data_IF_384029346083
#
_entry.id   IF_384029346083
#
_cell.length_a   1.000
_cell.length_b   1.000
_cell.length_c   1.000
_cell.angle_alpha   90.00
_cell.angle_beta   90.00
_cell.angle_gamma   90.00
#
_symmetry.space_group_name_H-M   'P 1'
#
loop_
_entity.id
_entity.type
_entity.pdbx_description
1 polymer ?
#
# COMPACT_ATOMS: atom_id res chain seq x y z
N UNK A 1 47.36 47.54 -10.92
CA UNK A 1 47.00 46.28 -9.64
C UNK A 1 45.53 46.24 -10.06
N UNK A 2 45.26 45.09 -10.14
CA UNK A 2 44.31 44.54 -10.97
C UNK A 2 42.66 43.87 -10.24
N UNK A 3 41.88 44.78 -10.92
CA UNK A 3 40.42 44.58 -10.27
C UNK A 3 39.83 42.98 -10.33
N UNK A 4 38.97 43.33 -8.75
CA UNK A 4 38.50 41.60 -9.06
C UNK A 4 36.91 41.88 -9.02
N UNK A 5 36.62 41.42 -10.01
CA UNK A 5 35.37 41.10 -10.68
C UNK A 5 35.11 39.92 -9.45
N UNK A 6 33.70 40.10 -9.12
CA UNK A 6 33.15 39.20 -8.12
C UNK A 6 32.15 38.23 -9.27
N UNK A 7 32.25 37.20 -9.48
CA UNK A 7 31.30 36.90 -9.82
C UNK A 7 30.43 35.82 -9.21
N UNK A 8 29.06 36.51 -9.24
CA UNK A 8 27.69 36.06 -8.71
C UNK A 8 27.86 34.71 -9.28
N UNK A 9 27.69 33.64 -8.30
CA UNK A 9 27.48 32.25 -8.66
C UNK A 9 25.71 32.61 -9.03
N UNK A 10 25.61 32.23 -10.11
CA UNK A 10 23.78 31.95 -10.09
C UNK A 10 23.39 30.83 -9.78
N UNK A 11 22.22 30.66 -9.71
CA UNK A 11 21.17 29.79 -8.93
C UNK A 11 21.89 27.99 -9.34
N UNK A 12 22.26 27.14 -8.90
CA UNK A 12 22.35 25.69 -9.08
C UNK A 12 21.13 25.34 -9.86
N UNK A 13 21.48 25.27 -11.43
CA UNK A 13 20.84 24.25 -11.89
C UNK A 13 20.74 22.74 -11.54
N UNK A 14 19.56 22.97 -10.38
CA UNK A 14 18.65 20.93 -10.28
C UNK A 14 18.84 20.44 -11.85
N UNK A 15 19.39 19.78 -12.51
CA UNK A 15 19.15 18.62 -13.27
C UNK A 15 17.89 18.09 -13.53
N UNK A 16 16.89 19.02 -14.18
CA UNK A 16 15.59 18.53 -14.31
C UNK A 16 16.15 16.89 -15.21
N UNK A 17 16.10 15.64 -14.73
CA UNK A 17 15.95 14.34 -14.86
C UNK A 17 14.24 14.05 -15.62
N UNK A 18 14.14 14.57 -17.06
CA UNK A 18 12.41 14.47 -17.37
C UNK A 18 12.65 13.96 -19.10
N UNK A 19 13.31 13.03 -19.04
CA UNK A 19 13.34 12.72 -20.88
C UNK A 19 12.15 11.50 -21.15
N UNK A 20 12.15 10.73 -19.71
CA UNK A 20 11.42 9.44 -20.43
C UNK A 20 9.96 8.88 -19.69
N UNK A 21 9.11 9.86 -19.18
CA UNK A 21 7.65 9.89 -18.43
C UNK A 21 6.64 9.46 -19.05
N UNK A 22 6.22 9.55 -20.45
CA UNK A 22 5.11 9.23 -20.82
C UNK A 22 5.06 8.27 -20.94
N UNK A 23 6.09 7.10 -21.48
CA UNK A 23 5.83 6.03 -21.72
C UNK A 23 5.33 5.02 -19.86
N UNK A 24 6.50 5.71 -19.18
CA UNK A 24 6.15 4.91 -17.81
C UNK A 24 5.07 5.18 -16.69
N UNK A 25 4.52 6.90 -17.44
CA UNK A 25 3.27 7.32 -16.91
C UNK A 25 2.23 6.09 -17.48
N UNK A 26 1.88 6.41 -19.10
CA UNK A 26 0.78 5.25 -19.50
C UNK A 26 1.43 3.58 -19.05
N UNK A 27 2.02 2.86 -18.40
CA UNK A 27 2.25 1.92 -18.17
C UNK A 27 1.92 1.75 -16.40
N UNK A 28 1.89 2.90 -16.16
CA UNK A 28 1.63 3.62 -14.26
C UNK A 28 2.83 3.14 -13.38
N UNK A 29 3.85 2.91 -14.09
CA UNK A 29 4.96 3.05 -13.17
C UNK A 29 5.36 4.20 -12.33
N UNK A 30 5.02 3.82 -11.09
CA UNK A 30 5.36 4.80 -10.17
C UNK A 30 7.29 4.67 -9.64
N UNK A 31 7.31 6.09 -8.85
CA UNK A 31 8.48 6.12 -8.32
C UNK A 31 8.57 4.84 -6.90
N UNK A 32 9.52 3.76 -6.97
CA UNK A 32 9.61 3.08 -5.49
C UNK A 32 9.97 3.70 -4.54
N UNK A 33 9.25 4.38 -3.52
CA UNK A 33 9.87 4.99 -2.50
C UNK A 33 10.08 4.33 -1.05
N UNK A 34 9.55 3.01 -1.12
CA UNK A 34 10.03 1.92 -0.42
C UNK A 34 11.63 1.73 0.05
N UNK A 35 11.86 1.34 1.05
CA UNK A 35 13.67 1.57 1.64
C UNK A 35 14.29 0.39 0.98
N UNK A 36 15.44 0.01 1.21
CA UNK A 36 15.88 -0.96 0.74
C UNK A 36 15.95 -1.97 1.95
N UNK A 37 16.23 -1.71 2.76
CA UNK A 37 15.51 -2.29 4.12
C UNK A 37 14.04 -2.84 4.23
N UNK A 38 13.04 -2.25 3.77
CA UNK A 38 11.84 -2.62 4.02
C UNK A 38 11.42 -4.01 2.64
N UNK A 39 12.43 -3.80 1.53
CA UNK A 39 12.30 -4.49 0.38
C UNK A 39 13.08 -6.13 1.23
N UNK A 40 14.17 -5.77 1.76
CA UNK A 40 14.74 -7.04 2.31
C UNK A 40 13.88 -7.60 2.89
N UNK A 41 13.80 -6.87 4.36
CA UNK A 41 11.90 -7.37 5.45
C UNK A 41 10.89 -8.52 4.31
N UNK A 42 10.00 -7.63 3.57
CA UNK A 42 9.53 -8.23 2.71
C UNK A 42 9.90 -9.69 1.97
N UNK A 43 11.20 -9.66 1.15
CA UNK A 43 11.06 -10.99 0.52
C UNK A 43 11.59 -12.30 1.82
N UNK A 44 12.51 -11.53 3.28
CA UNK A 44 13.03 -12.48 3.89
C UNK A 44 11.23 -12.97 4.68
N UNK A 45 10.89 -12.19 4.90
CA UNK A 45 9.29 -12.92 5.59
C UNK A 45 7.86 -13.64 4.57
N UNK A 46 8.37 -13.27 3.36
CA UNK A 46 7.41 -13.95 2.42
C UNK A 46 8.44 -15.03 2.62
N UNK A 47 9.70 -15.66 2.05
CA UNK A 47 10.37 -16.61 2.15
C UNK A 47 9.95 -17.67 3.24
N UNK A 48 10.20 -16.60 4.26
CA UNK A 48 10.17 -17.63 5.86
C UNK A 48 8.46 -18.50 5.55
N UNK A 49 7.37 -17.55 5.88
CA UNK A 49 6.53 -17.63 5.86
C UNK A 49 5.91 -18.89 5.15
N UNK A 50 6.35 -18.64 3.47
CA UNK A 50 6.43 -19.66 2.55
C UNK A 50 6.82 -20.88 3.06
N UNK A 51 7.82 -21.12 3.72
CA UNK A 51 8.80 -22.21 4.40
C UNK A 51 8.37 -22.91 5.12
N UNK A 52 7.44 -22.02 6.06
CA UNK A 52 6.94 -22.54 7.31
C UNK A 52 5.84 -22.74 6.97
N UNK A 53 4.82 -22.55 5.82
CA UNK A 53 3.75 -23.46 5.36
C UNK A 53 4.11 -24.83 4.54
N UNK A 54 5.15 -25.04 4.01
CA UNK A 54 5.54 -25.76 3.33
C UNK A 54 5.86 -26.70 4.26
N UNK A 55 6.65 -26.73 5.05
CA UNK A 55 7.21 -27.83 6.11
C UNK A 55 5.68 -28.04 6.57
N UNK A 56 5.14 -27.14 7.47
CA UNK A 56 3.95 -27.59 8.37
C UNK A 56 3.01 -28.55 7.78
N UNK A 57 2.42 -28.10 6.23
CA UNK A 57 2.01 -28.87 5.13
C UNK A 57 2.30 -30.86 4.98
N UNK A 58 3.93 -30.67 5.15
CA UNK A 58 4.79 -31.80 4.47
C UNK A 58 4.62 -32.90 6.03
N UNK A 59 4.33 -32.28 7.39
CA UNK A 59 4.06 -33.43 7.85
C UNK A 59 2.49 -33.53 8.23
N UNK A 60 1.32 -33.66 7.21
CA UNK A 60 0.53 -33.83 7.24
C UNK A 60 0.39 -35.55 6.51
N UNK A 61 -0.51 -36.25 7.30
CA UNK A 61 -0.14 -37.61 6.34
C UNK A 61 -1.15 -37.74 5.44
N UNK A 62 -0.31 -38.17 3.91
CA UNK A 62 -0.45 -38.04 2.87
C UNK A 62 -0.50 -36.76 1.96
N UNK A 63 0.67 -36.28 2.71
CA UNK A 63 0.88 -34.99 2.07
C UNK A 63 1.98 -35.04 0.79
N UNK A 64 2.31 -35.50 -0.51
CA UNK A 64 2.63 -34.98 -1.53
C UNK A 64 3.14 -33.20 -1.42
N UNK A 65 4.14 -33.14 -0.62
CA UNK A 65 4.18 -31.59 0.24
C UNK A 65 4.20 -30.57 -0.97
N UNK A 66 4.48 -31.26 -2.18
CA UNK A 66 4.58 -29.59 -3.59
C UNK A 66 2.56 -29.78 -3.48
N UNK A 67 1.91 -31.01 -3.79
CA UNK A 67 0.77 -30.45 -4.15
C UNK A 67 0.01 -29.96 -3.45
N UNK A 68 0.49 -29.52 -2.02
CA UNK A 68 -0.28 -28.55 -1.31
C UNK A 68 -0.02 -27.93 -1.15
N UNK A 69 0.80 -27.16 -1.77
CA UNK A 69 1.33 -25.74 -2.01
C UNK A 69 0.70 -24.97 -2.79
N UNK A 70 -0.62 -24.61 -2.64
CA UNK A 70 -1.59 -23.70 -3.82
C UNK A 70 -0.70 -22.61 -3.90
N UNK A 71 -0.62 -22.40 -5.31
CA UNK A 71 -0.01 -21.02 -5.58
C UNK A 71 -0.49 -19.80 -5.29
N UNK A 72 -2.01 -19.56 -4.73
CA UNK A 72 -2.43 -18.79 -4.07
C UNK A 72 -1.83 -18.48 -2.34
N UNK A 73 -1.07 -20.24 -1.70
CA UNK A 73 -0.85 -19.27 -0.82
C UNK A 73 0.50 -18.03 -0.91
N UNK A 74 1.23 -18.46 -2.14
CA UNK A 74 2.32 -17.89 -2.61
C UNK A 74 1.92 -16.34 -2.74
N UNK A 75 1.52 -15.95 -3.24
CA UNK A 75 0.44 -14.76 -3.65
C UNK A 75 -0.02 -14.07 -2.13
N UNK A 76 -0.29 -14.65 -1.46
CA UNK A 76 -1.07 -14.37 0.38
C UNK A 76 -0.11 -14.32 1.09
N UNK A 77 1.36 -14.72 0.54
CA UNK A 77 2.78 -14.20 1.00
C UNK A 77 2.81 -12.91 0.82
N UNK A 78 3.20 -13.02 -0.80
CA UNK A 78 3.33 -11.72 -0.79
C UNK A 78 2.85 -10.28 -0.76
N UNK A 79 1.71 -10.68 -0.49
CA UNK A 79 0.55 -10.00 0.27
C UNK A 79 0.85 -9.10 1.43
N UNK A 80 0.74 -10.18 2.85
CA UNK A 80 1.15 -10.36 4.10
C UNK A 80 2.63 -9.64 4.19
N UNK A 81 3.50 -10.11 3.64
CA UNK A 81 4.81 -9.95 3.65
C UNK A 81 5.40 -7.86 3.41
N UNK A 82 4.79 -8.21 1.99
CA UNK A 82 5.09 -6.92 1.13
C UNK A 82 4.00 -5.70 1.59
N UNK A 83 2.80 -5.66 1.55
CA UNK A 83 2.09 -4.85 1.68
C UNK A 83 1.26 -5.25 3.66
N UNK A 84 1.95 -5.44 4.53
CA UNK A 84 1.48 -5.94 5.84
C UNK A 84 -0.12 -4.87 6.55
N UNK A 85 0.01 -3.63 6.22
CA UNK A 85 -1.12 -2.67 6.28
C UNK A 85 -2.39 -3.04 5.12
N UNK A 86 -1.69 -3.52 4.58
CA UNK A 86 -3.11 -3.29 3.21
C UNK A 86 -4.44 -3.89 3.88
N UNK A 87 -5.60 -3.59 3.22
CA UNK A 87 -6.80 -3.99 3.69
C UNK A 87 -6.92 -5.23 2.67
N UNK A 88 -6.13 -5.44 2.02
CA UNK A 88 -6.44 -7.05 1.71
C UNK A 88 -5.45 -8.15 2.22
N UNK A 89 -4.19 -7.69 3.09
CA UNK A 89 -3.59 -8.86 3.90
C UNK A 89 -4.01 -8.76 5.10
N UNK A 90 -4.88 -8.77 5.78
CA UNK A 90 -5.52 -8.58 7.06
C UNK A 90 -5.86 -10.07 7.28
N UNK A 91 -5.89 -10.60 8.04
CA UNK A 91 -6.30 -11.84 8.81
C UNK A 91 -7.77 -12.26 8.41
N UNK A 92 -8.84 -11.69 8.89
CA UNK A 92 -10.39 -12.08 7.91
C UNK A 92 -10.13 -12.04 6.50
N UNK A 93 -9.81 -11.23 5.87
CA UNK A 93 -9.43 -11.02 4.39
C UNK A 93 -8.86 -12.49 3.85
N UNK A 94 -7.50 -12.66 4.43
CA UNK A 94 -7.14 -13.74 4.01
C UNK A 94 -7.30 -15.36 4.36
N UNK A 95 -7.82 -15.09 5.93
CA UNK A 95 -8.77 -16.57 6.21
C UNK A 95 -10.22 -17.15 5.36
N UNK A 96 -10.79 -15.39 5.73
CA UNK A 96 -11.96 -15.91 4.80
C UNK A 96 -11.93 -15.98 3.02
N UNK A 97 -11.35 -15.28 2.67
CA UNK A 97 -11.61 -14.90 0.95
C UNK A 97 -11.14 -16.37 0.69
N UNK A 98 -9.48 -17.14 0.98
CA UNK A 98 -9.34 -18.66 1.11
C UNK A 98 -10.66 -19.46 1.26
N UNK A 99 -11.29 -19.83 2.29
CA UNK A 99 -12.11 -20.57 2.60
C UNK A 99 -13.67 -20.48 1.78
N UNK A 100 -13.79 -19.29 1.65
CA UNK A 100 -15.24 -18.91 0.93
C UNK A 100 -14.94 -19.37 -0.51
N UNK A 101 -13.77 -19.00 -0.74
CA UNK A 101 -13.49 -19.39 -2.81
C UNK A 101 -13.56 -20.65 -2.87
N UNK A 102 -12.89 -21.33 -1.75
CA UNK A 102 -12.28 -23.38 -1.79
C UNK A 102 -13.85 -23.61 -1.60
N UNK A 103 -14.93 -23.14 -1.13
CA UNK A 103 -16.06 -23.71 -1.13
C UNK A 103 -16.87 -23.41 -2.21
N UNK A 104 -16.87 -22.34 -2.63
CA UNK A 104 -17.77 -22.12 -4.03
C UNK A 104 -16.88 -22.95 -5.29
N UNK A 105 -15.34 -22.86 -5.07
CA UNK A 105 -14.63 -23.56 -5.97
C UNK A 105 -14.88 -25.28 -6.07
N UNK A 106 -15.43 -26.13 -5.53
CA UNK A 106 -15.86 -27.45 -4.68
C UNK A 106 -17.14 -27.34 -5.10
N UNK A 107 -17.72 -26.64 -5.02
CA UNK A 107 -19.47 -25.99 -5.46
C UNK A 107 -19.30 -26.03 -6.72
N UNK A 108 -18.57 -25.22 -7.61
CA UNK A 108 -18.52 -25.12 -9.09
C UNK A 108 -18.28 -26.28 -9.81
N UNK A 109 -17.56 -26.59 -8.94
CA UNK A 109 -16.49 -28.65 -10.22
C UNK A 109 -17.65 -29.60 -9.47
N UNK A 110 -18.31 -29.32 -8.82
CA UNK A 110 -19.19 -30.69 -8.41
C UNK A 110 -20.44 -30.42 -9.04
N UNK A 111 -21.11 -29.23 -8.90
CA UNK A 111 -22.47 -29.57 -9.47
C UNK A 111 -22.40 -28.35 -10.95
N UNK A 112 -21.83 -28.06 -11.95
CA UNK A 112 -21.52 -27.84 -13.03
C UNK A 112 -20.76 -28.55 -13.82
N UNK A 113 -21.61 -28.85 -15.29
CA UNK A 113 -21.08 -29.86 -16.08
C UNK A 113 -19.65 -29.61 -16.81
N UNK A 114 -19.67 -28.35 -17.04
CA UNK A 114 -17.96 -28.13 -18.19
C UNK A 114 -17.57 -27.33 -17.15
N UNK A 115 -15.58 -27.88 -17.38
CA UNK A 115 -14.89 -27.37 -15.77
C UNK A 115 -14.81 -26.02 -16.80
N UNK A 116 -14.83 -25.25 -17.76
CA UNK A 116 -14.70 -24.02 -18.34
C UNK A 116 -15.66 -23.10 -17.51
N UNK A 117 -17.06 -23.78 -17.16
CA UNK A 117 -18.17 -22.70 -16.83
C UNK A 117 -17.75 -22.72 -15.21
N UNK A 118 -17.37 -23.73 -14.93
CA UNK A 118 -17.19 -24.11 -13.49
C UNK A 118 -16.10 -22.90 -12.81
N UNK A 119 -15.09 -22.88 -13.51
CA UNK A 119 -13.79 -21.71 -13.34
C UNK A 119 -14.65 -20.64 -13.61
N UNK A 120 -15.28 -20.34 -14.96
CA UNK A 120 -15.83 -18.63 -15.10
C UNK A 120 -17.01 -18.50 -13.75
N UNK A 121 -17.78 -18.80 -13.46
CA UNK A 121 -18.77 -19.40 -12.57
C UNK A 121 -18.29 -19.21 -10.86
N UNK A 122 -16.83 -20.07 -10.47
CA UNK A 122 -15.71 -19.65 -9.37
C UNK A 122 -15.65 -18.64 -9.10
N UNK A 123 -14.76 -17.93 -10.25
CA UNK A 123 -14.17 -16.92 -10.35
C UNK A 123 -15.18 -15.64 -9.71
N UNK A 124 -16.22 -15.59 -10.83
CA UNK A 124 -17.38 -14.35 -10.32
C UNK A 124 -18.06 -14.55 -9.13
N UNK A 125 -18.52 -15.61 -8.48
CA UNK A 125 -18.74 -16.17 -7.69
C UNK A 125 -18.23 -16.07 -6.50
N UNK A 126 -16.64 -16.06 -6.11
CA UNK A 126 -15.66 -16.00 -5.07
C UNK A 126 -15.91 -14.29 -5.05
N UNK A 127 -15.64 -13.73 -6.32
CA UNK A 127 -15.29 -12.20 -5.81
C UNK A 127 -16.85 -11.35 -5.22
N UNK A 128 -18.05 -11.83 -6.04
CA UNK A 128 -19.13 -11.37 -5.55
C UNK A 128 -19.49 -11.79 -3.45
N UNK A 129 -19.19 -13.12 -3.60
CA UNK A 129 -19.45 -13.46 -1.77
C UNK A 129 -17.99 -12.78 -0.99
N UNK A 130 -16.88 -12.62 -1.38
CA UNK A 130 -16.17 -12.01 -1.22
C UNK A 130 -16.19 -10.07 -0.71
N UNK A 131 -17.00 -9.88 -1.41
CA UNK A 131 -17.35 -8.09 -1.15
C UNK A 131 -18.18 -8.29 -0.47
N UNK A 132 -19.46 -9.34 -0.34
CA UNK A 132 -20.42 -9.07 0.66
C UNK A 132 -19.90 -9.41 2.18
N UNK A 133 -19.28 -10.55 1.80
CA UNK A 133 -18.68 -10.83 3.41
C UNK A 133 -17.42 -9.69 3.91
N UNK A 134 -17.37 -8.95 3.00
CA UNK A 134 -15.97 -8.39 3.41
C UNK A 134 -14.67 -8.73 3.90
N UNK A 135 -14.31 -9.87 2.82
CA UNK A 135 -12.86 -10.47 3.16
C UNK A 135 -12.41 -10.39 1.64
N UNK A 136 -12.65 -9.08 1.17
CA UNK A 136 -12.39 -9.33 -0.58
C UNK A 136 -9.95 -9.65 -0.39
N UNK A 137 -9.88 -10.87 -1.28
CA UNK A 137 -8.67 -11.31 -0.77
C UNK A 137 -8.15 -11.83 -2.53
N UNK A 138 -7.56 -11.73 -3.32
CA UNK A 138 -7.81 -11.35 -4.66
C UNK A 138 -6.97 -13.42 -4.66
N UNK A 139 -5.96 -13.99 -3.67
CA UNK A 139 -5.51 -14.80 -4.06
C UNK A 139 -6.78 -16.31 -3.82
N UNK A 140 -7.60 -15.41 -2.85
CA UNK A 140 -8.56 -16.70 -2.98
C UNK A 140 -9.34 -17.06 -4.27
N UNK A 141 -9.41 -16.57 -5.29
CA UNK A 141 -9.86 -16.55 -6.46
C UNK A 141 -8.90 -17.86 -7.25
N UNK A 142 -7.59 -17.94 -6.69
CA UNK A 142 -6.69 -18.56 -7.02
C UNK A 142 -7.27 -20.23 -6.88
N UNK A 143 -7.65 -20.03 -5.19
CA UNK A 143 -8.11 -21.11 -4.81
C UNK A 143 -9.12 -21.72 -5.30
N UNK A 144 -9.91 -20.63 -5.58
CA UNK A 144 -11.31 -21.36 -6.61
C UNK A 144 -10.91 -22.20 -7.77
N UNK A 145 -10.16 -21.61 -8.82
CA UNK A 145 -9.65 -21.47 -9.78
C UNK A 145 -9.00 -23.02 -9.26
N UNK A 146 -8.18 -23.42 -8.57
CA UNK A 146 -7.27 -24.76 -8.14
C UNK A 146 -8.16 -26.07 -7.40
N UNK A 147 -9.46 -25.44 -7.03
CA UNK A 147 -10.41 -26.56 -6.37
C UNK A 147 -11.29 -27.02 -7.71
N UNK A 148 -11.44 -26.09 -8.77
CA UNK A 148 -12.30 -26.33 -10.23
C UNK A 148 -11.27 -27.16 -11.18
N UNK A 149 -10.42 -26.47 -11.18
CA UNK A 149 -8.76 -27.34 -12.18
C UNK A 149 -7.65 -28.60 -11.66
N UNK A 150 -7.93 -28.42 -10.66
CA UNK A 150 -6.65 -29.29 -9.69
C UNK A 150 -6.67 -31.25 -10.25
N UNK A 151 -7.53 -31.92 -11.01
CA UNK A 151 -7.81 -32.78 -10.75
C UNK A 151 -7.95 -33.49 -10.10
N UNK A 152 -8.03 -35.07 -10.59
CA UNK A 152 -8.56 -35.67 -9.89
C UNK A 152 -8.42 -35.85 -8.27
N UNK A 153 -7.28 -36.06 -8.04
CA UNK A 153 -6.49 -35.54 -6.62
C UNK A 153 -7.30 -34.94 -5.53
N UNK A 154 -7.29 -33.69 -6.05
CA UNK A 154 -7.93 -32.39 -5.33
C UNK A 154 -9.44 -32.36 -5.63
N UNK A 155 -10.47 -33.19 -6.46
CA UNK A 155 -11.74 -33.27 -6.64
C UNK A 155 -11.92 -34.97 -5.70
N UNK A 156 -10.91 -35.34 -5.30
CA UNK A 156 -11.40 -36.37 -4.58
C UNK A 156 -11.42 -35.80 -2.74
N UNK A 157 -10.89 -35.19 -2.40
CA UNK A 157 -10.88 -34.33 -1.08
C UNK A 157 -12.45 -33.49 -1.00
N UNK A 158 -12.70 -32.98 -2.16
CA UNK A 158 -14.11 -32.59 -2.31
C UNK A 158 -14.33 -31.04 -0.84
N UNK A 159 -15.34 -31.14 0.13
CA UNK A 159 -15.07 -30.10 0.72
C UNK A 159 -13.95 -30.33 2.12
N UNK A 160 -13.29 -31.22 2.40
CA UNK A 160 -11.94 -31.39 3.05
C UNK A 160 -11.37 -30.89 2.37
N UNK A 161 -10.80 -30.48 1.46
CA UNK A 161 -10.39 -28.81 0.87
C UNK A 161 -10.24 -27.43 1.32
N UNK A 162 -11.37 -27.57 2.10
CA UNK A 162 -11.18 -26.22 2.66
C UNK A 162 -10.69 -26.32 3.77
N UNK A 163 -10.39 -27.20 5.19
CA UNK A 163 -9.79 -27.64 5.86
C UNK A 163 -8.17 -27.76 6.02
N UNK A 164 -8.12 -28.49 5.04
CA UNK A 164 -6.62 -29.61 4.59
C UNK A 164 -7.07 -29.44 3.23
N UNK A 165 -6.27 -28.03 2.41
CA UNK A 165 -4.72 -27.45 3.07
C UNK A 165 -5.19 -26.58 2.93
N UNK A 166 -6.61 -25.39 2.64
CA UNK A 166 -6.72 -24.67 2.44
C UNK A 166 -6.71 -23.61 3.42
N UNK A 167 -7.24 -23.89 4.42
CA UNK A 167 -7.58 -23.15 5.68
C UNK A 167 -5.88 -23.39 6.95
N UNK A 168 -5.38 -24.50 6.57
CA UNK A 168 -4.31 -24.91 7.22
C UNK A 168 -3.08 -23.93 6.74
N UNK A 169 -3.15 -23.65 5.54
CA UNK A 169 -1.96 -22.80 4.82
C UNK A 169 -2.28 -20.92 4.95
N UNK A 170 -3.66 -20.88 5.20
CA UNK A 170 -3.97 -19.57 5.27
C UNK A 170 -3.52 -19.13 6.89
N UNK A 171 -3.61 -20.14 7.54
CA UNK A 171 -3.98 -19.85 8.98
C UNK A 171 -2.56 -19.66 9.40
N UNK A 172 -1.54 -20.68 8.69
CA UNK A 172 -0.06 -20.24 9.16
C UNK A 172 0.82 -19.57 8.50
N UNK A 173 0.15 -18.80 6.89
CA UNK A 173 0.89 -17.72 7.22
C UNK A 173 0.47 -16.37 8.19
N UNK A 174 -0.90 -16.53 8.33
CA UNK A 174 -1.52 -15.20 9.29
C UNK A 174 -0.84 -15.51 9.89
N UNK A 175 -0.32 -16.69 10.97
CA UNK A 175 0.51 -16.78 12.38
C UNK A 175 1.77 -16.59 11.39
N UNK A 176 2.30 -16.87 10.42
CA UNK A 176 3.73 -16.23 10.38
C UNK A 176 4.17 -14.81 9.89
N UNK A 177 3.16 -13.98 9.90
CA UNK A 177 2.41 -12.47 9.76
C UNK A 177 2.57 -12.35 11.01
N UNK A 178 1.84 -12.64 11.94
CA UNK A 178 1.64 -11.80 13.11
C UNK A 178 2.81 -12.01 13.94
N UNK A 179 4.10 -13.40 13.66
CA UNK A 179 5.02 -13.79 14.39
C UNK A 179 5.93 -12.42 13.97
N UNK A 180 6.33 -12.37 12.68
CA UNK A 180 7.30 -11.57 11.27
C UNK A 180 7.15 -10.49 11.34
N UNK A 181 6.02 -10.05 11.68
CA UNK A 181 5.53 -8.34 10.92
C UNK A 181 6.19 -7.73 12.28
N UNK A 182 5.16 -8.31 13.49
CA UNK A 182 5.26 -7.44 14.65
C UNK A 182 6.55 -7.54 15.93
N UNK A 183 7.81 -8.14 15.08
CA UNK A 183 9.26 -7.72 15.24
C UNK A 183 9.87 -6.27 14.80
N UNK A 184 9.05 -5.90 14.47
CA UNK A 184 9.09 -4.58 13.32
C UNK A 184 7.74 -2.97 13.90
N UNK A 185 8.46 -2.43 14.48
CA UNK A 185 7.34 -1.51 15.34
C UNK A 185 6.45 -0.66 13.82
N UNK A 186 7.48 -0.97 12.85
CA UNK A 186 6.69 0.15 11.43
C UNK A 186 5.74 -1.12 10.56
N UNK A 187 5.70 -2.49 11.15
CA UNK A 187 5.52 -3.28 10.30
C UNK A 187 3.60 -4.19 11.29
N UNK A 188 3.41 -3.31 12.10
CA UNK A 188 2.62 -3.79 13.14
C UNK A 188 1.31 -4.79 12.27
N UNK A 189 1.14 -6.05 12.67
CA UNK A 189 0.21 -6.40 11.74
C UNK A 189 -0.75 -7.71 12.95
N UNK A 190 -1.89 -7.29 13.04
CA UNK A 190 -3.01 -6.42 12.16
C UNK A 190 -3.16 -5.24 12.22
N UNK A 191 -3.30 -4.51 10.90
CA UNK A 191 -3.00 -2.98 11.31
C UNK A 191 -3.46 -2.55 12.49
N UNK A 192 -4.70 -3.07 12.92
CA UNK A 192 -5.29 -2.50 14.06
C UNK A 192 -4.74 -2.57 15.66
N UNK A 193 -3.35 -3.56 15.56
CA UNK A 193 -2.69 -3.29 16.67
C UNK A 193 -1.79 -1.88 16.32
N UNK A 194 -1.80 -1.23 15.04
CA UNK A 194 -0.77 0.05 14.86
C UNK A 194 -1.20 1.40 15.88
N UNK A 195 -2.68 1.23 16.08
CA UNK A 195 -3.77 2.40 16.64
C UNK A 195 -3.17 3.13 18.03
N UNK A 196 -2.04 2.79 18.53
CA UNK A 196 -1.88 3.57 19.86
C UNK A 196 -0.82 4.50 19.29
N UNK A 197 -0.79 5.23 18.21
CA UNK A 197 0.14 6.62 17.89
C UNK A 197 -0.48 7.28 17.28
N UNK A 198 -1.66 7.60 16.70
CA UNK A 198 -2.55 8.73 15.89
C UNK A 198 -3.40 9.63 16.99
N UNK A 199 -2.78 10.14 18.20
CA UNK A 199 -3.63 10.38 18.98
C UNK A 199 -3.79 12.12 18.78
N UNK A 200 -3.66 13.20 17.74
CA UNK A 200 -3.24 14.53 17.34
C UNK A 200 -3.75 14.90 15.89
N UNK A 201 -4.57 13.84 15.12
CA UNK A 201 -4.61 14.26 14.47
C UNK A 201 -6.54 14.88 14.31
N UNK A 202 -6.59 16.48 14.15
CA UNK A 202 -8.09 16.77 13.64
C UNK A 202 -9.29 16.00 12.91
N UNK A 203 -8.61 15.00 11.83
CA UNK A 203 -9.58 14.05 11.62
C UNK A 203 -10.18 12.84 12.43
N UNK A 204 -11.14 12.71 12.31
CA UNK A 204 -11.99 11.22 13.12
C UNK A 204 -11.65 10.27 11.98
N UNK A 205 -11.89 8.96 12.47
CA UNK A 205 -11.80 7.91 11.40
C UNK A 205 -13.10 7.74 10.71
N UNK A 206 -14.04 8.32 11.31
CA UNK A 206 -15.71 8.58 10.65
C UNK A 206 -15.45 9.35 9.48
N UNK A 207 -14.47 10.44 9.80
CA UNK A 207 -14.85 11.54 8.41
C UNK A 207 -14.09 10.89 7.10
N UNK A 208 -12.91 10.27 7.46
CA UNK A 208 -12.27 9.32 6.43
C UNK A 208 -12.70 8.07 5.94
N UNK A 209 -13.35 7.43 6.49
CA UNK A 209 -14.72 6.73 6.84
C UNK A 209 -15.66 6.73 5.88
N UNK A 210 -16.12 8.13 6.07
CA UNK A 210 -17.33 9.06 4.84
C UNK A 210 -16.56 9.30 3.30
N UNK A 211 -15.86 9.95 3.53
CA UNK A 211 -14.68 10.05 2.25
C UNK A 211 -14.59 8.78 1.78
N UNK A 212 -14.19 7.93 2.06
CA UNK A 212 -14.15 6.24 1.35
C UNK A 212 -15.57 6.15 0.51
N UNK A 213 -16.35 6.05 1.34
CA UNK A 213 -17.83 6.01 1.12
C UNK A 213 -18.12 6.80 -0.06
N UNK A 214 -17.71 8.01 -0.19
CA UNK A 214 -18.04 8.96 -1.43
C UNK A 214 -17.12 8.62 -2.72
N UNK A 215 -16.37 7.93 -2.29
CA UNK A 215 -15.54 7.40 -3.44
C UNK A 215 -15.96 6.33 -4.34
N UNK A 216 -17.00 5.64 -3.68
CA UNK A 216 -17.36 4.14 -4.11
C UNK A 216 -16.45 3.75 -4.48
N UNK A 217 -15.20 3.21 -3.98
CA UNK A 217 -13.91 2.72 -4.57
C UNK A 217 -13.29 1.77 -3.25
N UNK A 218 -13.31 0.44 -4.06
CA UNK A 218 -11.80 -0.14 -3.07
C UNK A 218 -10.44 0.41 -3.06
N UNK A 219 -10.18 0.87 -1.75
CA UNK A 219 -8.94 1.10 -1.53
C UNK A 219 -8.02 0.45 -0.42
N UNK A 220 -6.87 0.08 -1.40
CA UNK A 220 -5.81 -0.94 -0.46
C UNK A 220 -5.18 0.11 0.75
N UNK A 221 -6.05 0.83 1.29
CA UNK A 221 -5.48 1.21 2.46
C UNK A 221 -5.72 1.16 3.58
N UNK A 222 -5.92 1.04 4.90
CA UNK A 222 -6.75 0.79 5.93
C UNK A 222 -6.97 2.54 6.53
N UNK A 223 -7.96 2.86 6.81
CA UNK A 223 -8.75 4.04 7.52
C UNK A 223 -7.43 5.16 8.26
N UNK A 224 -6.88 4.27 9.25
CA UNK A 224 -5.86 4.63 10.37
C UNK A 224 -4.36 4.58 9.59
N UNK A 225 -4.25 4.66 8.92
CA UNK A 225 -3.12 4.93 7.60
C UNK A 225 -3.32 6.48 6.50
N UNK A 226 -4.34 5.75 6.15
CA UNK A 226 -4.75 7.16 5.49
C UNK A 226 -4.66 8.24 6.59
N UNK A 227 -5.76 8.55 7.56
CA UNK A 227 -5.48 9.33 8.34
C UNK A 227 -3.87 9.54 9.14
N UNK A 228 -3.20 8.60 9.20
CA UNK A 228 -1.63 9.32 9.47
C UNK A 228 -0.80 9.63 8.29
N UNK A 229 -1.06 9.25 7.31
CA UNK A 229 -0.81 9.90 5.60
C UNK A 229 -1.32 11.21 5.70
N UNK A 230 -2.22 11.52 6.01
CA UNK A 230 -2.70 12.57 5.92
C UNK A 230 -2.47 13.90 7.33
N UNK A 231 -2.41 13.24 8.20
CA UNK A 231 -1.14 14.24 9.25
C UNK A 231 -0.24 14.20 9.00
N UNK A 232 0.86 13.34 8.41
CA UNK A 232 2.21 13.82 7.64
C UNK A 232 1.79 15.01 7.00
N UNK A 233 1.26 14.39 5.82
CA UNK A 233 1.24 15.85 4.66
C UNK A 233 0.79 16.96 4.95
N UNK A 234 -0.42 17.10 6.46
CA UNK A 234 -0.16 18.40 6.38
C UNK A 234 1.01 18.93 7.80
N UNK A 235 1.37 18.34 8.33
CA UNK A 235 2.78 18.46 8.87
C UNK A 235 3.49 18.55 8.18
N UNK A 236 3.94 18.25 6.80
CA UNK A 236 4.86 19.28 6.08
C UNK A 236 4.93 20.12 5.33
N UNK A 237 2.96 20.12 5.06
CA UNK A 237 3.17 21.53 4.73
C UNK A 237 3.06 22.55 5.50
N UNK A 238 2.63 22.57 6.92
CA UNK A 238 2.59 23.35 7.51
C UNK A 238 4.35 24.49 8.00
N UNK A 239 5.10 23.17 7.49
CA UNK A 239 6.36 23.31 7.66
C UNK A 239 7.35 23.84 7.01
N UNK A 240 6.81 23.84 5.43
CA UNK A 240 6.78 24.20 4.04
C UNK A 240 6.56 25.60 3.90
N UNK A 241 5.52 25.70 4.84
CA UNK A 241 4.94 27.34 4.53
C UNK A 241 5.93 28.18 5.63
N UNK A 242 6.44 27.52 7.18
CA UNK A 242 7.10 28.19 7.84
C UNK A 242 8.25 28.89 7.41
N UNK A 243 9.26 27.84 6.22
CA UNK A 243 9.96 27.81 5.75
C UNK A 243 10.18 29.18 4.63
N UNK A 244 9.28 29.31 4.34
CA UNK A 244 8.92 30.11 3.02
C UNK A 244 8.61 31.41 3.74
N UNK A 245 8.07 31.53 4.78
CA UNK A 245 7.71 33.05 5.21
C UNK A 245 8.97 33.35 5.95
N UNK A 246 9.95 32.52 6.70
CA UNK A 246 10.93 32.81 7.43
C UNK A 246 12.29 33.08 6.30
N UNK A 247 12.10 32.35 4.73
CA UNK A 247 12.89 33.04 3.49
C UNK A 247 12.45 34.20 3.13
N UNK A 248 11.00 34.70 3.04
CA UNK A 248 10.46 35.74 2.65
C UNK A 248 11.37 36.94 3.24
N UNK A 249 11.09 36.69 4.54
CA UNK A 249 11.26 37.90 5.83
C UNK A 249 12.73 38.02 5.77
N UNK A 250 13.44 36.78 5.73
CA UNK A 250 14.91 36.91 5.66
C UNK A 250 15.29 37.86 3.97
N UNK A 251 14.68 37.77 3.10
CA UNK A 251 14.56 38.79 1.75
C UNK A 251 14.72 40.34 2.06
N UNK A 252 13.41 40.39 2.74
CA UNK A 252 12.56 41.62 2.95
C UNK A 252 14.03 42.48 3.89
N UNK A 253 14.22 42.13 5.16
CA UNK A 253 15.65 42.40 5.88
C UNK A 253 16.52 42.68 5.01
N UNK A 254 17.07 42.10 3.58
CA UNK A 254 18.27 42.15 3.10
C UNK A 254 18.01 43.15 1.81
N UNK A 255 16.98 43.66 1.65
CA UNK A 255 16.57 44.73 0.72
C UNK A 255 17.07 46.10 1.18
N UNK A 256 18.08 46.73 0.57
CA UNK A 256 18.51 47.98 1.25
C UNK A 256 17.68 49.16 0.98
N UNK A 257 17.20 50.06 2.67
CA UNK A 257 16.06 50.80 2.55
C UNK A 257 16.78 51.74 1.57
N UNK A 258 15.86 51.78 0.29
CA UNK A 258 16.17 52.53 -0.45
C UNK A 258 15.87 53.72 -0.28
N UNK A 259 16.38 55.16 0.62
CA UNK A 259 16.02 56.33 0.88
C UNK A 259 15.79 57.05 0.16
N UNK A 260 14.03 57.00 0.46
CA UNK A 260 13.22 58.21 0.10
C UNK A 260 14.37 59.50 -0.53
N UNK A 261 14.78 59.91 -1.37
CA UNK A 261 15.69 61.23 -2.24
C UNK A 261 14.47 62.21 -1.91
N UNK A 262 15.16 62.83 -0.98
CA UNK A 262 13.93 64.43 -1.03
C UNK A 262 13.85 64.84 -2.27
N UNK A 263 12.63 65.01 -2.64
CA UNK A 263 11.87 65.82 -3.99
C UNK A 263 12.96 67.28 -3.64
N UNK A 264 13.15 67.50 -5.02
CA UNK A 264 14.00 69.12 -4.86
C UNK A 264 13.11 69.90 -4.98
N UNK A 265 12.70 70.78 -4.10
CA UNK A 265 12.17 71.94 -3.75
C UNK A 265 12.00 72.96 -4.97
N UNK A 266 10.87 72.71 -5.74
CA UNK A 266 11.17 73.55 -6.59
C UNK A 266 11.50 75.35 -6.23
N UNK A 267 12.16 76.03 -6.29
CA UNK A 267 12.72 77.26 -6.29
C UNK A 267 11.83 78.70 -7.09
N UNK A 268 10.82 78.96 -6.97
CA UNK A 268 9.88 80.26 -7.18
C UNK A 268 10.42 81.30 -6.93
N UNK A 269 10.61 81.84 -8.35
CA UNK A 269 11.81 82.77 -8.46
C UNK A 269 10.60 83.91 -7.56
N UNK A 270 10.99 84.47 -7.39
CA UNK A 270 10.89 86.21 -6.82
C UNK A 270 11.80 87.03 -8.12
N UNK A 271 11.08 87.50 -9.01
CA UNK A 271 11.66 88.73 -9.49
C UNK A 271 10.38 89.72 -10.04
N UNK A 272 10.12 90.47 -9.43
CA UNK A 272 9.86 92.14 -10.06
C UNK A 272 8.25 92.60 -9.90
N UNK A 273 7.87 93.54 -9.17
CA UNK A 273 8.05 94.64 -9.43
C UNK A 273 7.80 95.46 -7.50
#
# INVERSE_FOLDING_TARGET
MPNRQGQSKGPSHVPSHHVHQPLARLLGVEANTTSHAEKWLSIIGSTLGMAFACWLSSQLPGGNSLAWMLASTGASAALIFAIPHGALSQPWPVLGGHVISAFIGVSCQRYLPAHEFAAIAATGLSIAAMYYLRCLHPPGVATALFAVMGGPEIHQLSYSLLLNPVLLNACTLVLAGLLFNNLFPSRRYPSTLARGAAATSSLQEEDVAKALRELDSFVDISPEDLSRLYTCANTFAAQRRRDWQHRESRILRLRPRMQAQPHPRSRKQKRAN
#
